data_IF_221873956339
#
_entry.id   IF_221873956339
#
_cell.length_a   1.000
_cell.length_b   1.000
_cell.length_c   1.000
_cell.angle_alpha   90.00
_cell.angle_beta   90.00
_cell.angle_gamma   90.00
#
_symmetry.space_group_name_H-M   'P 1'
#
loop_
_entity.id
_entity.type
_entity.pdbx_description
1 polymer ?
#
# COMPACT_ATOMS: atom_id res chain seq x y z
N UNK A 1 -25.52 -8.92 13.23
CA UNK A 1 -24.54 -9.71 12.80
C UNK A 1 -23.71 -9.44 11.38
N UNK A 2 -22.55 -8.46 11.80
CA UNK A 2 -21.96 -7.55 10.80
C UNK A 2 -20.90 -8.77 10.27
N UNK A 3 -21.25 -9.18 9.02
CA UNK A 3 -20.71 -10.06 8.30
C UNK A 3 -18.73 -9.83 8.37
N UNK A 4 -18.00 -10.74 8.81
CA UNK A 4 -16.60 -10.74 8.77
C UNK A 4 -16.08 -10.98 7.41
N UNK A 5 -16.76 -11.57 6.99
CA UNK A 5 -15.87 -12.03 5.28
C UNK A 5 -16.00 -11.24 4.81
N UNK A 6 -15.86 -9.79 4.39
CA UNK A 6 -15.80 -9.22 3.30
C UNK A 6 -14.86 -8.32 3.10
N UNK A 7 -14.04 -8.15 4.69
CA UNK A 7 -13.05 -7.38 5.50
C UNK A 7 -11.65 -8.62 5.05
N UNK A 8 -11.36 -10.19 5.51
CA UNK A 8 -10.70 -11.27 5.39
C UNK A 8 -10.53 -11.21 3.56
N UNK A 9 -11.59 -10.80 3.05
CA UNK A 9 -11.73 -11.63 1.33
C UNK A 9 -10.44 -10.13 0.71
N UNK A 10 -10.93 -9.24 1.20
CA UNK A 10 -10.27 -7.39 0.87
C UNK A 10 -8.67 -7.19 1.26
N UNK A 11 -8.28 -8.15 2.51
CA UNK A 11 -7.08 -8.00 2.96
C UNK A 11 -6.17 -9.51 2.27
N UNK A 12 -6.59 -10.43 2.37
CA UNK A 12 -6.37 -11.56 1.10
C UNK A 12 -5.87 -10.78 -0.54
N UNK A 13 -6.80 -10.26 -0.84
CA UNK A 13 -6.50 -9.85 -2.10
C UNK A 13 -5.57 -8.08 -2.14
N UNK A 14 -5.29 -7.82 -0.90
CA UNK A 14 -4.38 -6.64 -0.82
C UNK A 14 -3.12 -7.50 -0.42
N UNK A 15 -2.84 -8.44 0.19
CA UNK A 15 -1.84 -9.63 1.01
C UNK A 15 -1.18 -9.74 -0.78
N UNK A 16 -2.39 -10.64 -1.79
CA UNK A 16 -1.86 -11.37 -3.09
C UNK A 16 -1.28 -9.90 -3.89
N UNK A 17 -1.72 -8.90 -4.06
CA UNK A 17 -1.35 -8.07 -5.11
C UNK A 17 -0.28 -7.03 -4.69
N UNK A 18 0.34 -6.91 -3.06
CA UNK A 18 0.97 -5.79 -2.80
C UNK A 18 1.98 -6.49 -1.76
N UNK A 19 1.94 -7.49 -1.63
CA UNK A 19 2.75 -8.14 -0.84
C UNK A 19 3.97 -9.36 -1.33
N UNK A 20 2.87 -10.53 -1.43
CA UNK A 20 3.53 -11.93 -1.67
C UNK A 20 4.05 -11.34 -2.88
N UNK A 21 3.95 -11.10 -4.26
CA UNK A 21 4.99 -10.71 -5.03
C UNK A 21 6.36 -10.20 -4.84
N UNK A 22 6.36 -9.91 -3.79
CA UNK A 22 7.40 -8.97 -3.38
C UNK A 22 8.27 -9.27 -2.39
N UNK A 23 7.96 -10.95 -2.05
CA UNK A 23 8.69 -11.29 -1.39
C UNK A 23 8.03 -10.64 0.58
N UNK A 24 7.16 -9.47 0.78
CA UNK A 24 6.79 -9.02 1.84
C UNK A 24 5.77 -9.98 2.62
N UNK A 25 6.00 -9.64 3.57
CA UNK A 25 5.08 -10.10 4.56
C UNK A 25 4.89 -9.38 5.68
N UNK A 26 3.94 -9.87 6.95
CA UNK A 26 3.66 -9.10 8.12
C UNK A 26 5.22 -8.96 8.71
N UNK A 27 6.20 -10.13 9.12
CA UNK A 27 7.30 -10.02 9.80
C UNK A 27 8.06 -8.52 9.21
N UNK A 28 8.27 -8.31 7.76
CA UNK A 28 8.78 -7.74 6.86
C UNK A 28 8.55 -6.04 7.45
N UNK A 29 6.95 -6.16 7.56
CA UNK A 29 6.22 -4.76 7.85
C UNK A 29 6.40 -4.42 9.29
N UNK A 30 6.46 -5.14 9.91
CA UNK A 30 6.81 -5.21 11.96
C UNK A 30 8.42 -4.63 12.00
N UNK A 31 9.50 -5.34 10.96
CA UNK A 31 10.70 -4.47 10.89
C UNK A 31 10.30 -2.90 10.56
N UNK A 32 9.92 -3.04 9.97
CA UNK A 32 9.69 -1.57 9.09
C UNK A 32 9.46 -0.51 10.02
N UNK A 33 8.29 -0.95 10.97
CA UNK A 33 7.60 -0.32 12.16
C UNK A 33 8.82 -0.25 13.04
N UNK A 34 9.20 -1.35 13.16
CA UNK A 34 10.15 -1.34 14.65
C UNK A 34 11.12 -0.44 14.79
N UNK A 35 11.60 -0.18 12.83
CA UNK A 35 12.65 0.69 12.89
C UNK A 35 12.85 1.78 13.09
N UNK A 36 10.85 2.47 12.50
CA UNK A 36 10.97 3.55 12.91
C UNK A 36 10.57 4.03 14.51
N UNK A 37 10.00 3.08 15.07
CA UNK A 37 9.86 3.23 16.60
C UNK A 37 10.80 3.45 17.23
N UNK A 38 12.51 3.18 17.15
CA UNK A 38 13.62 3.25 17.65
C UNK A 38 13.63 4.11 18.31
N UNK A 39 12.77 5.67 17.76
CA UNK A 39 12.64 6.65 18.32
C UNK A 39 11.54 7.26 18.95
N UNK A 40 11.60 8.13 19.93
CA UNK A 40 9.91 8.43 20.32
C UNK A 40 9.17 8.84 18.94
N UNK A 41 8.18 8.21 18.57
CA UNK A 41 7.35 8.89 17.88
C UNK A 41 5.86 8.69 18.43
N UNK A 42 5.08 9.60 17.67
CA UNK A 42 3.15 9.42 17.99
C UNK A 42 2.75 8.41 17.52
N UNK A 43 2.82 8.23 16.09
CA UNK A 43 2.27 7.21 15.31
C UNK A 43 3.01 7.65 14.01
N UNK A 44 2.72 6.03 13.64
CA UNK A 44 3.63 5.36 12.27
C UNK A 44 2.53 4.60 11.28
N UNK A 45 2.86 4.91 10.26
CA UNK A 45 1.92 3.96 9.32
C UNK A 45 2.94 3.88 7.83
N UNK A 46 2.42 2.53 7.15
CA UNK A 46 2.95 1.88 6.21
C UNK A 46 1.85 2.03 4.81
N UNK A 47 1.76 2.71 4.09
CA UNK A 47 0.95 2.87 2.72
C UNK A 47 1.67 1.94 1.36
N UNK A 48 0.91 1.14 1.20
CA UNK A 48 0.98 0.19 -0.45
C UNK A 48 0.28 0.48 -1.54
N UNK A 49 0.64 1.06 -2.65
CA UNK A 49 -0.37 1.41 -3.82
C UNK A 49 0.10 0.40 -5.11
N UNK A 50 -0.70 -0.03 -5.70
CA UNK A 50 -0.57 -0.51 -6.98
C UNK A 50 -1.52 0.03 -7.95
N UNK A 51 -1.47 0.70 -8.51
CA UNK A 51 -2.45 1.19 -9.66
C UNK A 51 -2.08 0.75 -11.39
N UNK A 52 -3.27 -0.01 -11.88
CA UNK A 52 -3.16 -0.33 -13.06
C UNK A 52 -3.79 0.46 -14.15
N UNK A 53 -3.34 0.77 -14.97
CA UNK A 53 -3.79 1.93 -16.63
C UNK A 53 -4.03 1.13 -17.40
N UNK A 54 -5.18 0.90 -17.88
CA UNK A 54 -5.28 0.66 -19.50
C UNK A 54 -6.38 1.39 -20.53
N UNK A 55 -5.35 1.93 -21.58
CA UNK A 55 -6.87 2.88 -22.18
C UNK A 55 -6.01 2.21 -23.75
N UNK A 56 -7.36 2.05 -24.61
CA UNK A 56 -7.53 1.92 -26.04
C UNK A 56 -7.93 3.05 -26.72
N UNK A 57 -7.54 3.44 -28.14
CA UNK A 57 -7.54 4.44 -29.31
C UNK A 57 -8.68 3.64 -30.28
N UNK A 58 -9.90 3.89 -30.56
CA UNK A 58 -10.62 3.94 -31.56
C UNK A 58 -10.77 4.64 -32.54
N UNK A 59 -10.65 3.91 -33.99
CA UNK A 59 -10.76 5.67 -34.85
C UNK A 59 -11.67 4.22 -36.55
N UNK A 60 -12.92 5.02 -36.39
CA UNK A 60 -13.62 4.33 -37.52
C UNK A 60 -14.04 2.89 -37.36
N UNK A 61 -14.15 2.36 -35.73
CA UNK A 61 -13.73 0.90 -35.45
C UNK A 61 -12.84 -0.17 -36.00
N UNK A 62 -11.77 1.02 -36.19
CA UNK A 62 -10.37 -0.28 -36.09
C UNK A 62 -9.37 0.30 -34.60
N UNK A 63 -8.80 -0.41 -33.63
CA UNK A 63 -7.68 -0.21 -33.20
C UNK A 63 -6.46 0.73 -33.14
N UNK A 64 -6.45 1.97 -33.28
CA UNK A 64 -5.08 2.51 -33.58
C UNK A 64 -4.03 2.26 -32.58
N UNK A 65 -4.35 2.20 -31.43
CA UNK A 65 -3.22 2.24 -30.22
C UNK A 65 -4.17 1.88 -28.89
N UNK A 66 -3.29 1.35 -28.28
CA UNK A 66 -3.51 0.15 -27.05
C UNK A 66 -1.98 1.27 -25.71
N UNK A 67 -2.40 1.31 -24.54
CA UNK A 67 -1.57 1.84 -23.55
C UNK A 67 -1.84 0.99 -22.72
N UNK A 68 -0.96 0.53 -21.70
CA UNK A 68 -1.09 -0.07 -20.49
C UNK A 68 0.45 0.23 -19.36
N UNK A 69 -0.14 0.91 -18.52
CA UNK A 69 0.72 1.05 -17.32
C UNK A 69 0.08 0.71 -16.10
N UNK A 70 1.93 0.05 -14.68
CA UNK A 70 1.63 -0.52 -13.83
C UNK A 70 2.49 0.39 -12.93
N UNK A 71 1.85 1.54 -12.32
CA UNK A 71 2.52 2.64 -11.21
C UNK A 71 2.61 1.79 -9.47
N UNK A 72 3.48 1.67 -8.57
CA UNK A 72 3.15 0.74 -7.67
C UNK A 72 3.98 1.63 -6.74
N UNK A 73 4.14 1.59 -5.39
CA UNK A 73 5.38 2.24 -4.44
C UNK A 73 5.02 1.95 -2.81
N UNK A 74 5.70 2.24 -2.32
CA UNK A 74 5.41 2.21 -0.43
C UNK A 74 5.40 3.55 -0.35
N UNK A 75 4.49 4.15 0.52
CA UNK A 75 4.78 5.38 1.38
C UNK A 75 5.05 4.67 3.11
N UNK A 76 5.93 5.72 4.00
CA UNK A 76 6.17 5.65 5.22
C UNK A 76 6.17 6.15 5.81
N UNK A 77 5.22 6.99 6.77
CA UNK A 77 4.87 7.72 7.14
C UNK A 77 5.62 8.16 9.20
N UNK A 78 5.95 8.91 9.35
CA UNK A 78 5.82 8.81 11.10
C UNK A 78 5.64 10.40 11.34
N UNK A 79 5.18 10.32 12.48
CA UNK A 79 4.67 11.40 13.76
C UNK A 79 5.48 11.48 14.91
N UNK A 80 5.90 12.56 15.25
CA UNK A 80 6.77 13.25 16.25
C UNK A 80 6.15 14.38 16.56
N UNK A 81 5.04 14.77 17.84
CA UNK A 81 4.90 15.94 17.98
C UNK A 81 4.07 16.83 16.77
N UNK A 82 4.66 17.86 16.68
CA UNK A 82 3.77 18.78 15.38
C UNK A 82 4.62 18.02 14.37
N UNK A 83 5.75 16.83 14.14
CA UNK A 83 6.88 17.03 13.17
C UNK A 83 5.77 15.67 12.44
N UNK A 84 5.73 15.84 11.01
CA UNK A 84 5.66 14.84 10.15
C UNK A 84 6.64 14.12 9.05
N UNK A 85 7.92 13.47 9.11
CA UNK A 85 8.76 12.54 8.11
C UNK A 85 7.99 11.80 7.52
N UNK A 86 7.95 12.02 6.09
CA UNK A 86 8.02 11.22 4.92
C UNK A 86 8.93 10.35 3.91
N UNK A 87 8.68 9.23 3.22
CA UNK A 87 9.79 8.77 2.64
C UNK A 87 8.87 7.81 1.95
N UNK A 88 8.96 7.76 0.46
CA UNK A 88 8.80 6.95 -0.18
C UNK A 88 9.90 5.84 -1.17
N UNK A 89 8.87 5.05 -2.05
CA UNK A 89 9.68 4.06 -2.60
C UNK A 89 8.97 3.28 -3.71
N UNK A 90 9.06 3.65 -5.36
CA UNK A 90 8.51 3.36 -6.31
C UNK A 90 8.77 1.90 -6.34
N UNK A 91 9.87 1.24 -5.80
CA UNK A 91 10.02 -0.28 -5.80
C UNK A 91 9.52 -0.93 -4.50
N UNK A 92 8.47 -2.09 -4.84
CA UNK A 92 8.27 -3.42 -3.48
C UNK A 92 9.22 -4.05 -3.41
N UNK A 93 10.31 -3.48 -2.13
CA UNK A 93 11.21 -4.61 -1.53
C UNK A 93 11.52 -4.21 -0.16
N UNK A 94 11.43 -5.63 0.45
CA UNK A 94 11.81 -5.27 2.07
C UNK A 94 13.18 -4.29 2.60
N UNK A 95 14.24 -4.29 1.31
CA UNK A 95 15.48 -3.42 1.24
C UNK A 95 14.96 -1.90 1.24
N UNK A 96 14.23 -1.49 -0.01
CA UNK A 96 13.44 -0.25 0.14
C UNK A 96 12.24 0.11 1.25
N UNK A 97 12.11 -0.92 1.77
CA UNK A 97 11.01 -0.51 2.46
C UNK A 97 11.51 -0.38 3.87
N UNK A 98 12.58 -1.05 4.42
CA UNK A 98 13.51 -0.71 5.43
C UNK A 98 14.38 0.95 5.08
N UNK A 99 14.81 0.77 4.12
CA UNK A 99 15.49 1.87 3.39
C UNK A 99 14.81 3.34 3.91
N UNK A 100 13.57 3.40 3.05
CA UNK A 100 12.47 4.37 3.55
C UNK A 100 11.97 4.62 5.63
N UNK A 101 12.10 3.29 6.13
CA UNK A 101 12.06 3.51 7.53
C UNK A 101 12.94 3.97 8.22
N UNK A 102 14.43 3.53 7.57
CA UNK A 102 15.10 4.59 8.15
C UNK A 102 15.05 6.11 8.12
N UNK A 103 15.09 6.30 6.61
CA UNK A 103 15.07 7.60 6.51
C UNK A 103 14.31 8.50 7.39
N UNK A 104 13.01 8.24 7.44
CA UNK A 104 11.64 8.90 8.26
C UNK A 104 12.42 9.16 9.67
N UNK A 105 12.64 7.79 10.24
CA UNK A 105 13.79 7.77 11.33
C UNK A 105 14.47 8.87 11.61
N UNK A 106 15.34 8.73 10.59
CA UNK A 106 15.92 10.27 10.65
C UNK A 106 15.71 11.80 10.84
N UNK A 107 14.71 11.78 10.00
CA UNK A 107 13.92 13.16 10.35
C UNK A 107 12.81 13.26 11.63
N UNK A 108 12.23 12.14 11.87
CA UNK A 108 11.65 12.27 13.28
C UNK A 108 12.66 12.29 14.19
N UNK A 109 13.90 11.34 14.66
CA UNK A 109 14.71 11.83 15.18
C UNK A 109 15.22 13.00 16.15
N UNK A 110 14.97 14.34 15.60
CA UNK A 110 15.14 15.55 15.77
C UNK A 110 14.26 15.41 16.91
N UNK A 111 13.61 14.73 17.45
CA UNK A 111 12.25 14.82 18.69
C UNK A 111 12.00 13.35 19.36
N UNK A 112 11.82 13.84 20.93
CA UNK A 112 11.65 12.82 21.84
C UNK A 112 11.25 11.21 21.48
N UNK A 113 11.87 10.52 22.75
CA UNK A 113 11.49 8.95 22.66
C UNK A 113 10.35 8.10 22.61
N UNK A 114 9.65 7.77 22.19
CA UNK A 114 8.42 6.93 22.85
C UNK A 114 8.55 5.81 21.71
N UNK A 115 8.32 4.65 21.93
CA UNK A 115 8.11 3.56 21.79
C UNK A 115 6.14 3.48 21.25
N UNK A 116 6.04 3.03 19.99
CA UNK A 116 4.88 2.53 19.10
C UNK A 116 4.49 1.03 19.51
N UNK A 117 3.36 1.17 19.98
CA UNK A 117 2.78 -0.62 19.92
C UNK A 117 2.20 -0.44 18.78
N UNK A 118 2.76 -1.60 17.85
CA UNK A 118 1.96 -1.99 16.52
C UNK A 118 0.53 -2.54 16.99
N UNK A 119 -0.21 -1.99 16.52
CA UNK A 119 -1.79 -2.24 16.48
C UNK A 119 -1.86 -3.77 15.53
N UNK A 120 -1.96 -5.00 16.00
CA UNK A 120 -2.28 -5.99 15.68
C UNK A 120 -4.02 -6.67 14.79
N UNK A 121 -4.51 -5.41 15.32
CA UNK A 121 -5.99 -5.50 14.48
C UNK A 121 -6.21 -4.27 13.64
N UNK A 122 -7.24 -4.46 12.85
CA UNK A 122 -7.49 -3.98 11.87
C UNK A 122 -8.33 -2.73 12.41
N UNK A 123 -8.39 -1.47 12.30
CA UNK A 123 -9.50 -0.59 12.63
C UNK A 123 -10.33 -0.40 11.82
N UNK A 124 -12.12 -1.94 11.68
CA UNK A 124 -12.64 -1.57 11.01
C UNK A 124 -13.81 -0.59 11.06
N UNK A 125 -13.54 0.63 10.43
CA UNK A 125 -14.65 1.60 10.63
C UNK A 125 -15.66 0.97 9.19
N UNK A 126 -17.05 0.85 9.65
CA UNK A 126 -18.29 0.46 9.02
C UNK A 126 -17.87 0.54 7.12
N UNK A 127 -17.19 0.52 6.46
CA UNK A 127 -17.06 0.80 5.44
C UNK A 127 -18.49 0.46 4.29
N UNK A 128 -19.04 1.46 3.54
CA UNK A 128 -20.03 1.28 2.28
C UNK A 128 -18.94 0.93 1.48
N UNK A 129 -19.38 -0.64 0.81
CA UNK A 129 -18.76 -1.74 0.23
C UNK A 129 -19.67 0.03 -1.61
N UNK A 130 -18.54 0.47 -2.03
CA UNK A 130 -18.92 1.69 -3.04
C UNK A 130 -18.85 1.05 -4.38
N UNK A 131 -18.15 0.07 -4.63
CA UNK A 131 -17.38 -0.76 -6.16
C UNK A 131 -17.79 -2.47 -5.90
N UNK A 132 -18.24 -3.42 -6.83
CA UNK A 132 -17.81 -4.32 -6.89
C UNK A 132 -16.54 -4.88 -6.74
N UNK A 133 -16.11 -6.21 -5.99
CA UNK A 133 -14.78 -6.66 -5.78
C UNK A 133 -14.33 -7.70 -7.54
N UNK A 134 -14.57 -6.64 -8.53
CA UNK A 134 -14.00 -7.14 -9.13
C UNK A 134 -13.16 -6.12 -10.36
N UNK A 135 -11.71 -6.85 -10.93
CA UNK A 135 -10.96 -6.52 -11.42
C UNK A 135 -10.92 -5.94 -12.90
N UNK A 136 -11.34 -4.72 -13.56
CA UNK A 136 -12.16 -4.44 -14.23
C UNK A 136 -10.93 -4.56 -15.88
N UNK A 137 -9.49 -4.91 -15.47
CA UNK A 137 -8.94 -4.74 -16.73
C UNK A 137 -8.45 -6.73 -16.71
N UNK A 138 -8.53 -7.05 -15.45
CA UNK A 138 -8.60 -8.60 -16.12
C UNK A 138 -9.99 -9.59 -16.33
N UNK A 139 -11.17 -8.90 -15.85
CA UNK A 139 -12.59 -9.75 -16.40
C UNK A 139 -12.88 -9.23 -17.61
N UNK A 140 -12.26 -9.14 -18.69
CA UNK A 140 -12.57 -8.70 -20.00
C UNK A 140 -10.97 -8.96 -20.54
N UNK A 141 -11.04 -10.07 -21.71
CA UNK A 141 -9.51 -10.17 -22.69
C UNK A 141 -9.98 -8.81 -23.36
N UNK A 142 -8.59 -8.42 -24.21
CA UNK A 142 -8.34 -7.87 -25.53
C UNK A 142 -9.42 -7.81 -26.71
N UNK A 143 -10.13 -8.71 -27.16
CA UNK A 143 -10.93 -8.95 -28.22
C UNK A 143 -12.57 -8.28 -27.42
N UNK A 144 -12.96 -8.64 -26.44
CA UNK A 144 -13.90 -8.25 -25.40
C UNK A 144 -14.21 -6.57 -25.24
N UNK A 145 -12.85 -5.96 -25.40
CA UNK A 145 -12.76 -4.45 -24.75
C UNK A 145 -12.69 -3.73 -26.34
N UNK A 146 -12.81 -4.27 -27.47
CA UNK A 146 -12.77 -3.55 -28.35
C UNK A 146 -13.95 -3.95 -29.07
#
# INVERSE_FOLDING_TARGET
MISREPTLERLAIAQAVLLDPFGLNEAALARALSTIGEHRIDDADLYFQSTRHEGWSLEEGIVKSGSFSIDQGVGVRAVAGEKTAFAYSDELSEAALLDAARTVRTIAAAGQNKRIKVASKPRVAGSRVLYAPTDPIATLDSVQKV
#
